data_IF_907959582302
#
_entry.id   IF_907959582302
#
_cell.length_a   1.000
_cell.length_b   1.000
_cell.length_c   1.000
_cell.angle_alpha   90.00
_cell.angle_beta   90.00
_cell.angle_gamma   90.00
#
_symmetry.space_group_name_H-M   'P 1'
#
loop_
_entity.id
_entity.type
_entity.pdbx_description
1 polymer ?
#
# COMPACT_ATOMS: atom_id res chain seq x y z
N UNK A 1 15.06 -5.61 3.93
CA UNK A 1 16.02 -4.54 4.91
C UNK A 1 15.96 -5.33 6.23
N UNK A 2 14.93 -5.04 6.66
CA UNK A 2 14.41 -5.54 8.37
C UNK A 2 15.72 -6.86 8.55
N UNK A 3 15.99 -7.96 8.03
CA UNK A 3 16.92 -9.07 8.20
C UNK A 3 19.07 -8.67 8.21
N UNK A 4 19.05 -7.51 7.21
CA UNK A 4 20.46 -6.89 7.14
C UNK A 4 20.37 -5.59 8.89
N UNK A 5 19.75 -5.32 9.13
CA UNK A 5 19.38 -4.31 10.08
C UNK A 5 19.69 -4.63 11.28
N UNK A 6 19.06 -5.99 11.77
CA UNK A 6 19.08 -7.04 12.59
C UNK A 6 21.31 -7.49 12.66
N UNK A 7 21.72 -8.01 11.55
CA UNK A 7 22.63 -8.40 11.94
C UNK A 7 23.81 -7.38 11.89
N UNK A 8 23.63 -5.95 11.68
CA UNK A 8 24.51 -4.66 11.81
C UNK A 8 24.39 -4.62 13.21
N UNK A 9 23.20 -4.77 13.87
CA UNK A 9 22.98 -4.56 15.48
C UNK A 9 24.24 -5.44 16.88
N UNK A 10 24.58 -6.60 16.20
CA UNK A 10 25.60 -7.33 16.60
C UNK A 10 26.79 -7.79 16.29
N UNK A 11 27.36 -7.09 15.59
CA UNK A 11 29.06 -6.70 15.09
C UNK A 11 29.51 -5.34 14.99
N UNK A 12 30.86 -5.25 15.81
CA UNK A 12 31.41 -3.66 15.42
C UNK A 12 31.52 -3.01 14.01
N UNK A 13 30.51 -2.19 14.36
CA UNK A 13 29.53 -1.58 13.28
C UNK A 13 30.65 -0.40 12.78
N UNK A 14 31.36 -0.44 11.80
CA UNK A 14 32.25 0.40 11.36
C UNK A 14 31.44 1.80 10.73
N UNK A 15 31.47 3.19 11.01
CA UNK A 15 30.99 4.34 11.03
C UNK A 15 30.44 4.67 9.77
N UNK A 16 30.79 4.00 8.73
CA UNK A 16 30.93 4.06 6.75
C UNK A 16 29.69 3.20 6.88
N UNK A 17 29.94 1.94 7.46
CA UNK A 17 28.85 0.93 7.22
C UNK A 17 27.31 1.47 7.98
N UNK A 18 27.08 1.91 8.86
CA UNK A 18 26.39 2.84 9.18
C UNK A 18 25.40 3.87 8.13
N UNK A 19 26.69 4.48 8.12
CA UNK A 19 26.29 5.32 7.01
C UNK A 19 26.01 5.19 5.63
N UNK A 20 26.23 3.70 5.02
CA UNK A 20 25.95 3.59 3.93
C UNK A 20 24.19 2.87 4.45
N UNK A 21 24.07 1.95 5.58
CA UNK A 21 22.55 1.88 5.66
C UNK A 21 21.85 2.60 5.95
N UNK A 22 21.93 4.04 6.70
CA UNK A 22 21.11 4.95 6.21
C UNK A 22 20.81 5.56 4.89
N UNK A 23 21.71 5.72 4.12
CA UNK A 23 21.97 6.32 2.53
C UNK A 23 20.76 5.71 1.91
N UNK A 24 20.79 4.31 2.16
CA UNK A 24 19.84 3.29 1.21
C UNK A 24 18.75 3.41 2.02
N UNK A 25 18.15 3.87 3.31
CA UNK A 25 17.38 3.80 3.69
C UNK A 25 16.40 5.21 3.48
N UNK A 26 17.74 5.98 3.07
CA UNK A 26 16.95 7.45 2.38
C UNK A 26 16.38 7.21 1.25
N UNK A 27 17.18 6.61 0.38
CA UNK A 27 16.96 6.55 -0.72
C UNK A 27 15.24 5.39 -1.11
N UNK A 28 15.12 4.40 -0.35
CA UNK A 28 13.89 3.62 -0.53
C UNK A 28 13.05 4.98 0.29
N UNK A 29 12.91 5.31 1.48
CA UNK A 29 12.07 6.51 1.99
C UNK A 29 11.94 7.39 0.86
N UNK A 30 12.38 8.38 0.37
CA UNK A 30 12.38 9.16 -1.25
C UNK A 30 11.59 8.41 -2.35
N UNK A 31 11.47 7.27 -2.40
CA UNK A 31 10.93 6.30 -3.37
C UNK A 31 9.61 6.52 -3.18
N UNK A 32 9.16 5.58 -1.61
CA UNK A 32 8.24 5.35 -1.37
C UNK A 32 7.45 6.44 -1.49
N UNK A 33 7.79 7.91 -0.69
CA UNK A 33 6.91 8.77 -0.61
C UNK A 33 6.71 9.67 -2.09
N UNK A 34 7.95 9.37 -2.97
CA UNK A 34 7.12 9.81 -4.46
C UNK A 34 5.92 8.91 -5.17
N UNK A 35 6.35 7.49 -5.00
CA UNK A 35 5.13 6.59 -5.06
C UNK A 35 4.16 6.70 -4.46
N UNK A 36 3.72 6.98 -2.86
CA UNK A 36 2.73 7.36 -2.71
C UNK A 36 1.89 8.80 -2.91
N UNK A 37 3.06 9.94 -3.23
CA UNK A 37 2.86 11.41 -3.77
C UNK A 37 1.60 10.90 -5.32
N UNK A 38 2.16 10.21 -6.15
CA UNK A 38 1.93 9.96 -7.27
C UNK A 38 0.30 9.18 -7.21
N UNK A 39 0.29 8.45 -6.45
CA UNK A 39 -1.21 7.43 -5.78
C UNK A 39 -1.99 8.43 -5.23
N UNK A 40 -1.58 9.61 -4.49
CA UNK A 40 -2.70 10.11 -3.95
C UNK A 40 -2.87 11.20 -4.94
N UNK A 41 -2.19 12.00 -6.33
CA UNK A 41 -2.56 12.36 -7.30
C UNK A 41 -3.62 11.48 -8.06
N UNK A 42 -3.04 10.51 -8.43
CA UNK A 42 -4.42 9.69 -9.10
C UNK A 42 -5.61 9.56 -8.62
N UNK A 43 -5.52 9.66 -7.07
CA UNK A 43 -7.21 9.28 -7.08
C UNK A 43 -7.59 10.70 -6.31
N UNK A 44 -7.00 11.56 -6.96
CA UNK A 44 -7.65 12.69 -6.37
C UNK A 44 -7.53 13.21 -4.66
N UNK A 45 -6.85 12.60 -3.99
CA UNK A 45 -6.56 12.75 -2.28
C UNK A 45 -6.77 14.19 -2.03
N UNK A 46 -7.77 14.54 -1.61
CA UNK A 46 -8.06 16.29 -1.19
C UNK A 46 -7.08 16.91 -0.52
N UNK A 47 -6.25 15.95 0.74
CA UNK A 47 -5.11 16.92 1.08
C UNK A 47 -3.36 16.41 1.01
N UNK A 48 -3.47 15.98 -0.62
CA UNK A 48 -2.05 15.54 -1.28
C UNK A 48 -1.35 16.59 -1.10
N UNK A 49 -1.12 18.20 -0.88
CA UNK A 49 -0.31 18.87 -0.50
C UNK A 49 0.02 19.34 0.73
N UNK A 50 -0.43 18.94 1.94
CA UNK A 50 -0.41 18.92 3.43
C UNK A 50 0.16 17.77 3.90
N UNK A 51 -0.05 16.50 2.98
CA UNK A 51 0.90 15.02 2.88
C UNK A 51 2.47 15.68 2.42
N UNK A 52 2.16 15.85 1.25
CA UNK A 52 3.51 16.58 0.69
C UNK A 52 4.51 17.48 1.84
N UNK A 53 3.86 18.33 2.50
CA UNK A 53 4.38 19.05 3.74
C UNK A 53 5.44 17.97 4.81
N UNK A 54 4.74 17.14 4.91
CA UNK A 54 4.98 16.13 5.89
C UNK A 54 6.04 14.87 5.55
N UNK A 55 6.30 14.59 4.67
CA UNK A 55 7.03 14.00 3.74
C UNK A 55 8.83 15.07 3.63
N UNK A 56 8.39 16.32 3.14
CA UNK A 56 9.47 17.23 3.34
C UNK A 56 9.83 17.78 4.54
N UNK A 57 9.52 17.23 5.43
CA UNK A 57 9.80 17.69 7.07
C UNK A 57 10.74 16.48 7.30
N UNK A 58 9.82 15.25 7.07
CA UNK A 58 10.78 14.05 7.37
C UNK A 58 12.29 14.09 6.65
N UNK A 59 12.29 13.92 5.36
CA UNK A 59 13.21 14.28 4.27
C UNK A 59 14.31 15.26 5.07
N UNK A 60 14.00 16.67 5.56
CA UNK A 60 14.69 17.49 5.96
C UNK A 60 15.42 17.12 7.56
N UNK A 61 14.45 16.24 9.04
CA UNK A 61 14.94 16.07 9.62
C UNK A 61 15.50 15.20 9.63
N UNK A 62 15.44 14.12 9.18
CA UNK A 62 16.67 12.88 8.90
C UNK A 62 17.95 13.68 8.24
N UNK A 63 17.74 14.07 7.22
CA UNK A 63 19.16 15.04 6.74
C UNK A 63 19.96 15.67 7.63
N UNK A 64 19.44 16.30 8.50
CA UNK A 64 19.65 17.35 10.02
C UNK A 64 20.44 16.21 11.07
N UNK A 65 19.57 15.17 11.27
CA UNK A 65 20.36 14.12 12.14
C UNK A 65 21.62 13.32 11.30
N UNK A 66 21.56 13.17 9.59
CA UNK A 66 22.78 12.44 9.59
C UNK A 66 24.05 13.58 9.54
N UNK A 67 23.28 14.91 9.30
CA UNK A 67 24.76 15.78 9.56
C UNK A 67 25.50 16.20 10.62
N UNK A 68 24.79 15.64 11.66
CA UNK A 68 25.14 16.11 13.14
C UNK A 68 25.55 14.68 14.10
N UNK A 69 25.73 13.89 13.18
CA UNK A 69 26.34 12.66 14.08
C UNK A 69 27.78 12.79 14.69
N UNK A 70 28.40 12.20 15.74
CA UNK A 70 29.22 12.55 16.09
C UNK A 70 30.01 10.92 16.67
N UNK A 71 29.08 10.15 16.87
CA UNK A 71 29.48 8.86 17.21
C UNK A 71 28.52 7.48 16.30
N UNK A 72 29.45 6.33 17.24
CA UNK A 72 28.60 5.31 16.78
C UNK A 72 26.66 4.85 17.46
N UNK A 73 27.05 5.19 18.09
CA UNK A 73 25.79 5.08 19.56
C UNK A 73 25.19 6.17 19.16
N UNK A 74 25.12 7.73 18.81
CA UNK A 74 24.32 8.72 18.15
C UNK A 74 23.16 8.06 17.10
N UNK A 75 24.66 7.13 15.90
CA UNK A 75 23.62 6.90 14.68
C UNK A 75 22.39 5.92 15.69
N UNK A 76 22.66 5.18 16.28
CA UNK A 76 21.95 3.52 16.48
C UNK A 76 20.50 4.50 17.02
N UNK A 77 20.52 5.14 17.73
CA UNK A 77 19.84 5.92 18.58
C UNK A 77 18.41 6.86 17.50
N UNK A 78 19.22 7.56 17.12
CA UNK A 78 18.82 8.40 15.56
C UNK A 78 18.13 7.37 14.46
N UNK A 79 18.41 5.97 14.10
CA UNK A 79 17.61 5.06 13.27
C UNK A 79 16.73 4.48 13.98
N UNK A 80 16.91 4.44 15.46
CA UNK A 80 15.45 3.96 16.22
C UNK A 80 14.69 4.96 16.37
N UNK A 81 14.42 6.13 16.64
CA UNK A 81 14.11 7.45 16.51
C UNK A 81 13.30 7.32 15.32
N UNK A 82 13.90 7.44 14.02
CA UNK A 82 13.35 7.52 12.80
C UNK A 82 12.07 6.07 12.23
N UNK A 83 12.62 5.00 12.54
CA UNK A 83 11.93 4.13 12.63
C UNK A 83 10.75 4.00 13.33
N UNK A 84 11.05 4.17 14.67
CA UNK A 84 10.07 4.13 15.56
C UNK A 84 9.14 5.25 15.52
N UNK A 85 9.73 6.47 15.89
CA UNK A 85 8.43 7.49 15.92
C UNK A 85 8.10 7.91 14.45
N UNK A 86 8.91 8.03 13.56
CA UNK A 86 8.61 9.24 12.40
C UNK A 86 8.13 8.08 11.35
N UNK A 87 8.41 6.59 11.58
CA UNK A 87 7.94 5.91 10.27
C UNK A 87 6.63 5.39 10.61
N UNK A 88 6.38 4.70 11.88
CA UNK A 88 4.98 4.20 12.17
C UNK A 88 3.98 5.49 12.76
N UNK A 89 4.55 6.23 12.72
CA UNK A 89 3.37 7.69 13.24
C UNK A 89 3.44 7.86 11.74
N UNK A 90 3.92 7.92 10.77
CA UNK A 90 3.23 8.41 9.23
C UNK A 90 2.54 7.75 8.97
N UNK A 91 3.02 6.14 9.18
CA UNK A 91 2.18 4.61 8.41
C UNK A 91 0.73 4.82 9.08
N UNK A 92 0.85 5.08 10.62
CA UNK A 92 -0.35 4.65 10.95
C UNK A 92 -1.16 5.85 10.97
N UNK A 93 -0.94 7.16 11.07
CA UNK A 93 -1.81 8.55 10.94
C UNK A 93 -1.88 8.44 9.77
N UNK A 94 -0.98 8.51 9.36
CA UNK A 94 -1.05 9.64 7.97
C UNK A 94 -1.69 8.88 6.88
N UNK A 95 -0.38 7.86 6.17
CA UNK A 95 -1.00 6.74 4.50
C UNK A 95 -2.26 6.12 5.30
N UNK A 96 -2.68 5.51 6.73
CA UNK A 96 -4.63 4.99 6.67
C UNK A 96 -5.12 6.03 6.07
N UNK A 97 -5.00 7.13 5.91
CA UNK A 97 -6.17 8.67 5.68
C UNK A 97 -6.44 8.27 4.16
N UNK A 98 -5.30 7.89 3.43
CA UNK A 98 -5.11 7.79 2.31
C UNK A 98 -6.21 6.57 1.73
N UNK A 99 -5.95 5.08 2.44
CA UNK A 99 -6.65 4.55 2.37
C UNK A 99 -8.03 3.96 2.76
N UNK A 100 -8.52 5.11 4.05
CA UNK A 100 -9.61 5.37 4.24
C UNK A 100 -10.95 6.28 3.12
N UNK A 101 -9.73 7.15 2.67
CA UNK A 101 -10.37 7.79 1.05
C UNK A 101 -10.49 6.93 0.44
N UNK A 102 -9.53 5.82 0.12
CA UNK A 102 -9.42 5.26 -1.25
C UNK A 102 -11.13 4.63 -0.82
N UNK A 103 -11.46 3.73 0.02
CA UNK A 103 -12.32 2.81 0.20
C UNK A 103 -14.02 4.16 0.35
N UNK A 104 -13.95 5.25 0.65
CA UNK A 104 -14.99 5.77 0.77
C UNK A 104 -15.34 6.79 -0.94
N UNK A 105 -14.13 6.93 -1.77
CA UNK A 105 -14.41 7.52 -2.96
C UNK A 105 -14.58 6.15 -3.89
N UNK A 106 -13.56 5.35 -4.14
CA UNK A 106 -13.92 4.06 -4.77
C UNK A 106 -15.28 3.63 -4.34
N UNK A 107 -16.53 4.62 -5.13
CA UNK A 107 -17.85 3.36 -5.25
C UNK A 107 -16.67 2.02 -5.71
N UNK A 108 -17.10 1.07 -5.74
CA UNK A 108 -17.07 -0.23 -6.04
C UNK A 108 -17.54 -0.40 -7.51
N UNK A 109 -16.48 0.05 -8.50
CA UNK A 109 -17.06 -0.23 -9.60
C UNK A 109 -16.55 -1.88 -10.09
N UNK A 110 -17.06 -2.59 -8.81
CA UNK A 110 -16.83 -3.85 -9.35
C UNK A 110 -18.40 -4.10 -10.25
N UNK A 111 -18.37 -3.96 -11.73
CA UNK A 111 -19.05 -4.62 -12.46
C UNK A 111 -20.08 -5.87 -12.60
N UNK A 112 -21.34 -5.19 -12.15
CA UNK A 112 -21.95 -6.77 -11.60
C UNK A 112 -22.57 -6.76 -12.90
N UNK A 113 -22.61 -7.82 -13.09
CA UNK A 113 -22.65 -8.88 -14.23
C UNK A 113 -24.04 -9.75 -13.63
N UNK A 114 -25.30 -9.70 -14.47
CA UNK A 114 -26.69 -10.36 -14.04
C UNK A 114 -26.64 -11.59 -14.89
N UNK A 115 -26.89 -12.68 -14.65
CA UNK A 115 -27.14 -14.07 -15.61
C UNK A 115 -28.29 -14.38 -14.80
N UNK A 116 -28.80 -15.41 -15.67
CA UNK A 116 -30.34 -16.33 -15.07
C UNK A 116 -29.90 -17.60 -15.54
N UNK A 117 -31.05 -18.42 -15.26
CA UNK A 117 -30.99 -19.75 -15.28
C UNK A 117 -32.28 -20.46 -15.52
N UNK A 118 -33.29 -21.37 -15.48
CA UNK A 118 -34.12 -22.29 -15.59
C UNK A 118 -35.14 -22.02 -14.35
N UNK A 119 -34.69 -21.09 -13.12
CA UNK A 119 -35.75 -20.48 -12.29
C UNK A 119 -36.59 -19.89 -12.76
N UNK A 120 -37.95 -19.28 -12.42
CA UNK A 120 -38.52 -18.45 -12.74
C UNK A 120 -38.38 -17.19 -12.32
N UNK A 121 -37.88 -16.22 -12.48
CA UNK A 121 -37.52 -14.86 -11.59
C UNK A 121 -36.62 -14.38 -11.19
N UNK A 122 -35.63 -15.66 -11.12
CA UNK A 122 -34.00 -15.85 -10.62
C UNK A 122 -32.68 -14.73 -11.35
N UNK A 123 -32.31 -14.13 -10.69
CA UNK A 123 -31.01 -13.48 -10.90
C UNK A 123 -29.86 -14.23 -10.34
N UNK A 124 -28.45 -13.98 -10.73
CA UNK A 124 -27.38 -13.93 -10.48
C UNK A 124 -26.62 -13.00 -10.34
N UNK A 125 -26.18 -12.01 -9.74
CA UNK A 125 -25.01 -11.04 -9.45
C UNK A 125 -24.10 -11.57 -9.34
N UNK A 126 -22.94 -11.41 -10.40
CA UNK A 126 -21.72 -12.01 -10.57
C UNK A 126 -20.85 -10.74 -9.84
N UNK A 127 -19.81 -10.78 -9.76
CA UNK A 127 -18.41 -9.82 -9.89
C UNK A 127 -17.52 -10.08 -11.10
N UNK A 128 -17.08 -8.59 -11.40
CA UNK A 128 -16.36 -8.84 -12.79
C UNK A 128 -15.47 -10.29 -12.92
N UNK A 129 -14.57 -10.69 -11.63
CA UNK A 129 -13.76 -11.60 -11.46
C UNK A 129 -14.14 -13.00 -12.04
N UNK A 130 -15.77 -13.20 -11.55
CA UNK A 130 -16.56 -14.39 -11.70
C UNK A 130 -17.10 -14.23 -13.05
N UNK A 131 -17.49 -12.73 -13.93
CA UNK A 131 -17.85 -12.85 -15.48
C UNK A 131 -16.36 -13.24 -15.96
N UNK A 132 -15.53 -12.84 -15.42
CA UNK A 132 -13.94 -13.20 -16.79
C UNK A 132 -13.86 -14.83 -16.33
N UNK A 133 -13.94 -15.37 -15.01
CA UNK A 133 -13.83 -16.88 -15.03
C UNK A 133 -15.24 -17.58 -15.94
N UNK A 134 -16.18 -17.51 -15.85
CA UNK A 134 -17.29 -18.22 -16.66
C UNK A 134 -16.70 -17.41 -17.74
N UNK A 135 -16.55 -16.85 -18.94
CA UNK A 135 -15.60 -16.09 -20.24
C UNK A 135 -14.68 -17.26 -20.11
N UNK A 136 -13.68 -17.20 -19.48
CA UNK A 136 -12.33 -17.34 -19.69
C UNK A 136 -12.26 -19.17 -19.59
N UNK A 137 -13.20 -19.68 -18.72
CA UNK A 137 -13.09 -20.98 -18.20
C UNK A 137 -14.07 -22.23 -18.94
N UNK A 138 -13.55 -23.07 -19.32
CA UNK A 138 -14.65 -24.09 -19.48
C UNK A 138 -15.38 -25.10 -19.21
N UNK A 139 -15.36 -24.47 -17.81
CA UNK A 139 -16.40 -25.09 -16.63
C UNK A 139 -17.49 -24.06 -16.22
N UNK A 140 -18.59 -24.99 -16.50
CA UNK A 140 -20.02 -24.07 -16.43
C UNK A 140 -19.90 -24.07 -14.63
N UNK A 141 -20.52 -22.85 -14.31
CA UNK A 141 -21.03 -22.49 -13.12
C UNK A 141 -22.26 -22.74 -13.12
N UNK A 142 -22.73 -23.56 -11.98
CA UNK A 142 -24.35 -24.54 -11.99
C UNK A 142 -25.27 -23.07 -11.29
N UNK A 143 -26.48 -22.84 -11.11
CA UNK A 143 -27.14 -22.68 -9.77
C UNK A 143 -27.18 -23.90 -9.13
N UNK A 144 -27.40 -23.12 -7.80
CA UNK A 144 -27.47 -23.94 -6.69
C UNK A 144 -28.68 -24.75 -6.08
N UNK A 145 -29.91 -24.03 -7.56
CA UNK A 145 -31.55 -24.76 -7.03
C UNK A 145 -31.62 -25.56 -8.14
N UNK A 146 -31.69 -25.28 -9.67
CA UNK A 146 -31.76 -26.06 -10.22
C UNK A 146 -30.56 -26.80 -11.20
N UNK A 147 -29.77 -26.60 -10.64
CA UNK A 147 -28.04 -27.18 -11.30
C UNK A 147 -28.05 -26.85 -12.29
N UNK A 148 -28.90 -26.10 -13.00
CA UNK A 148 -28.40 -25.63 -14.67
C UNK A 148 -27.48 -24.94 -14.49
N UNK A 149 -26.44 -24.73 -15.87
CA UNK A 149 -25.66 -23.57 -16.01
C UNK A 149 -26.71 -22.22 -16.07
N UNK A 150 -25.79 -20.94 -15.46
CA UNK A 150 -25.92 -20.19 -15.17
C UNK A 150 -25.31 -18.90 -16.95
N UNK A 151 -26.32 -18.37 -17.24
CA UNK A 151 -26.37 -17.65 -18.69
C UNK A 151 -26.25 -15.85 -18.40
N UNK A 152 -25.50 -15.22 -19.32
CA UNK A 152 -25.98 -14.10 -19.10
C UNK A 152 -27.02 -13.51 -19.62
N UNK A 153 -27.73 -12.66 -18.63
CA UNK A 153 -29.17 -11.93 -18.72
C UNK A 153 -28.75 -11.11 -20.36
N UNK A 154 -28.68 -11.56 -21.09
CA UNK A 154 -28.91 -10.62 -22.67
C UNK A 154 -29.98 -9.88 -21.93
N UNK A 155 -29.85 -8.00 -22.65
CA UNK A 155 -30.60 -7.11 -22.26
C UNK A 155 -31.63 -6.87 -23.10
#
# INVERSE_FOLDING_TARGET
MAHRAYKVANRHTDREQIRGIIAEFFDYMKTHFRDEEQYMHAIGYSRLEEHKKIHRAIVADMASMVKNVRSTNEIKDQILIIAKDWLLTHILQEDMQIERFRKAHTKSTDKIYTYICACPGREHKLTESMHIFIKSSARKVLCKECQQPIVPKDT
#
